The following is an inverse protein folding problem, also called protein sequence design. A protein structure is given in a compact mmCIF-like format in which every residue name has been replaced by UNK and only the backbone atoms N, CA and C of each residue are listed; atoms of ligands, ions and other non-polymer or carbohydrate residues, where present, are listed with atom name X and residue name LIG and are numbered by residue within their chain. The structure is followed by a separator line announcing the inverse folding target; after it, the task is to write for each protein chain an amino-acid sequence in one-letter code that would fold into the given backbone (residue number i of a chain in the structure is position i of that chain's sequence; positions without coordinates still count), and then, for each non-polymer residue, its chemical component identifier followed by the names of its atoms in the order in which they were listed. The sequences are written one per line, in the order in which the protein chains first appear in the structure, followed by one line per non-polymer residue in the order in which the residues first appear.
data_IF_665831425765
#
_entry.id   IF_665831425765
#
_cell.length_a   1.000
_cell.length_b   1.000
_cell.length_c   1.000
_cell.angle_alpha   90.00
_cell.angle_beta   90.00
_cell.angle_gamma   90.00
#
_symmetry.space_group_name_H-M   'P 1'
#
loop_
_entity.id
_entity.type
_entity.pdbx_description
1 polymer ?
#
# COMPACT_ATOMS: atom_id res chain seq x y z
N UNK A 1 -9.56 -12.88 14.94
CA UNK A 1 -10.65 -12.05 14.63
C UNK A 1 -11.20 -12.33 13.03
N UNK A 2 -12.53 -12.76 12.50
CA UNK A 2 -12.67 -12.98 11.35
C UNK A 2 -11.98 -11.42 10.32
N UNK A 3 -11.49 -11.70 9.14
CA UNK A 3 -11.14 -10.63 8.44
C UNK A 3 -11.89 -10.09 8.38
N UNK A 4 -12.82 -8.39 8.16
CA UNK A 4 -13.99 -7.95 7.70
C UNK A 4 -13.96 -8.94 5.92
N UNK A 5 -15.19 -8.44 5.58
CA UNK A 5 -15.60 -8.83 4.67
C UNK A 5 -15.18 -8.63 3.10
N UNK A 6 -14.56 -8.57 2.33
CA UNK A 6 -13.89 -7.93 1.35
C UNK A 6 -14.57 -8.12 0.28
N UNK A 7 -15.55 -6.98 -0.15
CA UNK A 7 -16.44 -7.02 -1.01
C UNK A 7 -16.25 -8.22 -2.40
N UNK A 8 -17.16 -9.32 -2.38
CA UNK A 8 -16.69 -10.03 -3.84
C UNK A 8 -16.83 -8.84 -5.42
N UNK A 9 -16.15 -9.35 -6.29
CA UNK A 9 -15.74 -8.70 -7.05
C UNK A 9 -17.17 -7.62 -7.55
N UNK A 10 -16.61 -6.58 -8.39
CA UNK A 10 -17.21 -5.88 -9.23
C UNK A 10 -16.83 -5.88 -10.88
N UNK A 11 -18.00 -6.15 -11.70
CA UNK A 11 -17.13 -6.21 -13.08
C UNK A 11 -15.67 -7.38 -13.65
N UNK A 12 -16.68 -8.10 -12.60
CA UNK A 12 -14.70 -9.03 -12.95
C UNK A 12 -13.69 -9.23 -12.46
N UNK A 13 -13.06 -7.27 -11.69
CA UNK A 13 -12.49 -7.08 -10.86
C UNK A 13 -12.53 -7.80 -9.39
N UNK A 14 -11.52 -9.08 -8.98
CA UNK A 14 -11.50 -9.35 -7.34
C UNK A 14 -10.45 -8.76 -7.17
N UNK A 15 -10.24 -9.02 -5.35
CA UNK A 15 -8.77 -8.94 -4.85
C UNK A 15 -7.81 -9.69 -4.64
N UNK A 16 -7.00 -10.10 -4.66
CA UNK A 16 -6.21 -11.31 -4.00
C UNK A 16 -5.41 -10.87 -3.26
N UNK A 17 -4.89 -11.56 -1.89
CA UNK A 17 -4.00 -11.58 -1.34
C UNK A 17 -3.52 -12.50 -0.93
N UNK A 18 -1.67 -12.19 -0.54
CA UNK A 18 -0.82 -12.77 0.11
C UNK A 18 -0.24 -12.13 1.22
N UNK A 19 0.68 -13.04 1.67
CA UNK A 19 1.83 -12.95 2.90
C UNK A 19 3.58 -12.83 2.34
N UNK A 20 4.10 -12.28 2.40
CA UNK A 20 5.60 -12.50 1.98
C UNK A 20 6.75 -12.02 3.76
N UNK A 21 7.71 -12.71 3.14
CA UNK A 21 8.37 -12.67 5.16
C UNK A 21 9.31 -12.15 4.38
N UNK A 22 10.27 -11.30 5.11
CA UNK A 22 11.66 -10.99 5.27
C UNK A 22 11.95 -9.69 6.11
N UNK A 23 12.58 -8.54 5.42
CA UNK A 23 13.52 -7.53 6.36
C UNK A 23 12.81 -6.43 5.84
N UNK A 24 12.39 -5.68 7.27
CA UNK A 24 12.73 -3.63 7.57
C UNK A 24 13.77 -3.44 7.84
N UNK A 25 14.53 -2.29 6.70
CA UNK A 25 15.84 -1.71 6.98
C UNK A 25 15.96 -0.54 7.25
N UNK A 26 16.20 0.55 8.23
CA UNK A 26 16.02 1.91 8.29
C UNK A 26 17.47 2.07 9.42
N UNK A 27 17.81 3.08 9.31
CA UNK A 27 18.74 3.60 10.33
C UNK A 27 19.72 2.95 10.72
N UNK A 28 19.98 2.13 10.21
CA UNK A 28 21.24 0.60 10.68
C UNK A 28 20.16 0.10 11.62
N UNK A 29 18.79 -0.56 11.38
CA UNK A 29 18.60 -1.28 12.06
C UNK A 29 17.88 -2.34 11.13
N UNK A 30 17.16 -3.60 11.80
CA UNK A 30 16.81 -4.76 10.66
C UNK A 30 15.87 -5.01 11.43
N UNK A 31 14.88 -5.39 10.76
CA UNK A 31 13.46 -6.04 12.09
C UNK A 31 13.00 -7.38 10.53
N UNK A 32 12.76 -8.09 11.24
CA UNK A 32 11.72 -9.29 10.34
C UNK A 32 10.36 -8.63 10.54
N UNK A 33 10.06 -8.85 9.07
CA UNK A 33 8.52 -8.71 8.75
C UNK A 33 7.98 -9.29 7.69
N UNK A 34 6.55 -9.44 8.15
CA UNK A 34 5.67 -10.08 7.39
C UNK A 34 4.95 -8.48 6.51
N UNK A 35 4.92 -8.44 5.62
CA UNK A 35 3.86 -7.73 4.52
C UNK A 35 3.11 -8.27 3.79
N UNK A 36 1.79 -7.81 3.63
CA UNK A 36 0.67 -7.81 2.50
C UNK A 36 1.16 -7.13 1.18
N UNK A 37 1.09 -8.48 0.47
CA UNK A 37 0.85 -7.86 -1.23
C UNK A 37 -0.58 -8.08 -1.95
N UNK A 38 -0.82 -7.21 -2.11
CA UNK A 38 -2.36 -7.48 -3.03
C UNK A 38 -2.68 -7.32 -4.40
N UNK A 39 -3.06 -7.81 -4.85
CA UNK A 39 -3.63 -7.84 -6.25
C UNK A 39 -4.49 -7.43 -6.80
N UNK A 40 -5.15 -6.64 -7.08
CA UNK A 40 -6.37 -6.32 -8.17
C UNK A 40 -6.17 -7.27 -9.62
N UNK A 41 -7.15 -8.17 -9.77
CA UNK A 41 -7.55 -9.29 -10.84
C UNK A 41 -8.58 -9.44 -11.54
N UNK A 42 -8.44 -9.56 -12.67
CA UNK A 42 -9.06 -10.40 -14.08
C UNK A 42 -8.79 -11.89 -14.00
N UNK A 43 -9.24 -12.00 -14.95
CA UNK A 43 -9.33 -13.71 -15.59
C UNK A 43 -7.80 -13.76 -16.42
N UNK A 44 -7.25 -12.51 -16.85
CA UNK A 44 -6.38 -12.33 -18.11
C UNK A 44 -5.55 -11.27 -17.42
N UNK A 45 -5.67 -10.28 -16.61
CA UNK A 45 -4.74 -9.38 -16.01
C UNK A 45 -4.70 -8.94 -14.51
N UNK A 46 -3.77 -8.47 -13.88
CA UNK A 46 -3.53 -8.27 -12.58
C UNK A 46 -2.57 -6.66 -12.50
N UNK A 47 -3.28 -6.06 -11.50
CA UNK A 47 -2.28 -4.84 -11.03
C UNK A 47 -1.85 -5.39 -9.05
N UNK A 48 -0.91 -5.14 -9.29
CA UNK A 48 -0.16 -5.41 -7.60
C UNK A 48 0.08 -4.06 -7.01
N UNK A 49 -0.44 -4.46 -5.55
CA UNK A 49 0.08 -3.37 -4.59
C UNK A 49 1.22 -3.65 -4.00
N UNK A 50 2.44 -2.96 -3.82
CA UNK A 50 3.75 -3.61 -3.05
C UNK A 50 4.16 -5.07 -3.75
N UNK A 51 5.38 -4.62 -3.69
CA UNK A 51 6.05 -5.97 -4.00
C UNK A 51 7.16 -6.60 -3.16
N UNK A 52 6.96 -6.89 -2.36
CA UNK A 52 7.28 -7.39 -1.00
C UNK A 52 8.03 -8.72 -1.01
N UNK A 53 9.67 -8.81 -0.75
CA UNK A 53 10.07 -9.91 -0.83
C UNK A 53 10.53 -10.92 -1.49
N UNK A 54 9.28 -11.61 -1.63
CA UNK A 54 9.35 -12.98 -2.58
C UNK A 54 8.63 -12.66 -4.01
N UNK A 55 9.70 -12.64 -4.67
CA UNK A 55 9.40 -11.89 -6.40
C UNK A 55 9.05 -13.59 -6.64
N UNK A 56 9.11 -14.73 -6.50
CA UNK A 56 9.03 -15.88 -6.94
C UNK A 56 7.11 -16.27 -6.58
N UNK A 57 6.85 -16.48 -5.47
CA UNK A 57 5.62 -16.29 -4.44
C UNK A 57 4.48 -15.11 -5.43
N UNK A 58 4.89 -14.10 -5.53
CA UNK A 58 3.83 -12.79 -6.25
C UNK A 58 3.80 -13.06 -7.72
N UNK A 59 5.06 -13.73 -8.76
CA UNK A 59 5.03 -14.18 -9.95
C UNK A 59 3.94 -15.45 -9.72
N UNK A 60 3.80 -16.29 -9.41
CA UNK A 60 2.98 -17.38 -8.76
C UNK A 60 1.38 -17.03 -8.49
N UNK A 61 1.67 -16.05 -7.94
CA UNK A 61 0.00 -15.30 -7.57
C UNK A 61 -0.24 -14.54 -8.66
N UNK A 62 0.70 -14.02 -9.91
CA UNK A 62 0.16 -13.35 -11.17
C UNK A 62 -0.12 -14.39 -11.67
N UNK A 63 0.50 -15.73 -11.81
CA UNK A 63 0.20 -17.16 -12.74
C UNK A 63 0.34 -16.60 -14.19
N UNK A 64 -0.82 -17.12 -15.09
CA UNK A 64 -0.21 -17.05 -16.56
C UNK A 64 -0.81 -15.16 -17.15
N UNK A 65 -1.44 -14.46 -16.42
CA UNK A 65 -2.04 -13.49 -16.66
C UNK A 65 -1.10 -11.90 -16.85
N UNK A 66 -1.56 -11.36 -17.60
CA UNK A 66 -0.43 -9.89 -17.83
C UNK A 66 -0.66 -9.28 -16.42
N UNK A 67 0.55 -8.52 -15.81
CA UNK A 67 0.44 -7.46 -14.93
C UNK A 67 0.58 -6.40 -15.33
N UNK A 68 0.11 -5.44 -14.99
CA UNK A 68 -0.35 -3.80 -16.26
C UNK A 68 0.42 -3.52 -15.62
N UNK A 69 0.84 -3.53 -14.14
CA UNK A 69 1.63 -2.71 -13.41
C UNK A 69 1.94 -3.17 -11.85
N UNK A 70 2.72 -2.07 -10.96
CA UNK A 70 3.07 -2.29 -9.70
C UNK A 70 2.61 -0.70 -9.25
N UNK A 71 2.23 -1.01 -8.13
CA UNK A 71 1.64 0.45 -7.58
C UNK A 71 2.61 0.38 -6.15
N UNK A 72 3.61 1.73 -5.76
CA UNK A 72 3.78 1.32 -4.49
C UNK A 72 3.38 2.03 -4.02
N UNK A 73 2.95 1.94 -2.45
CA UNK A 73 2.24 2.79 -1.52
C UNK A 73 3.41 3.82 -1.07
N UNK A 74 4.50 3.10 -0.85
CA UNK A 74 5.66 3.99 -0.45
C UNK A 74 7.21 3.56 -0.42
N UNK A 75 8.24 3.96 -0.40
CA UNK A 75 9.37 3.78 -0.68
C UNK A 75 10.66 2.76 0.13
N UNK A 76 9.91 2.23 1.05
CA UNK A 76 10.38 1.39 2.45
C UNK A 76 10.87 0.03 1.61
N UNK A 77 11.91 -0.35 1.97
CA UNK A 77 12.87 -1.59 1.03
C UNK A 77 11.52 -2.75 1.49
N UNK A 78 11.17 -3.02 2.44
CA UNK A 78 10.10 -3.85 2.59
C UNK A 78 9.02 -4.21 1.88
N UNK A 79 8.64 -3.13 1.14
CA UNK A 79 7.52 -2.46 0.47
C UNK A 79 7.34 -2.83 -1.56
N UNK A 80 9.14 -2.79 -1.37
CA UNK A 80 9.80 -2.66 -2.87
C UNK A 80 10.54 -3.38 -3.41
N UNK A 81 11.37 -4.34 -2.16
CA UNK A 81 12.71 -4.76 -2.61
C UNK A 81 12.59 -6.29 -3.92
N UNK A 82 11.54 -6.66 -3.91
CA UNK A 82 11.16 -7.13 -4.84
C UNK A 82 10.95 -6.78 -6.50
N UNK A 83 10.84 -5.30 -6.37
CA UNK A 83 10.44 -4.62 -7.55
C UNK A 83 11.43 -4.92 -9.16
N UNK A 84 12.42 -5.14 -9.16
CA UNK A 84 13.49 -5.21 -9.93
C UNK A 84 13.15 -6.32 -10.49
N UNK A 85 13.01 -7.92 -10.06
CA UNK A 85 12.74 -8.88 -10.09
C UNK A 85 11.47 -9.50 -10.99
N UNK A 86 10.43 -8.67 -10.50
CA UNK A 86 8.78 -8.52 -10.69
C UNK A 86 8.97 -7.94 -12.31
N UNK A 87 9.69 -6.83 -12.18
CA UNK A 87 9.89 -6.17 -13.27
C UNK A 87 10.89 -6.80 -14.72
N UNK A 88 11.62 -7.14 -14.40
CA UNK A 88 12.17 -8.26 -15.06
C UNK A 88 11.70 -9.25 -15.94
N UNK A 89 10.69 -10.14 -15.26
CA UNK A 89 9.88 -11.18 -15.47
C UNK A 89 8.58 -10.57 -16.23
N UNK A 90 7.55 -9.64 -16.03
CA UNK A 90 6.87 -9.25 -16.85
C UNK A 90 6.85 -8.32 -17.29
N UNK A 91 7.88 -6.99 -17.34
CA UNK A 91 8.10 -6.10 -18.05
C UNK A 91 6.81 -4.86 -17.52
N UNK A 92 6.39 -5.51 -16.58
CA UNK A 92 5.41 -3.99 -15.97
C UNK A 92 6.34 -2.67 -15.26
N UNK A 93 5.04 -1.93 -15.36
CA UNK A 93 5.64 -0.54 -15.42
C UNK A 93 5.44 -0.42 -13.96
N UNK A 94 6.87 -0.25 -12.96
CA UNK A 94 6.36 0.53 -11.07
C UNK A 94 6.42 1.93 -11.19
N UNK A 95 5.26 2.15 -10.67
CA UNK A 95 4.98 3.75 -10.05
C UNK A 95 4.89 4.24 -8.36
N UNK A 96 5.38 5.12 -8.33
CA UNK A 96 6.31 5.61 -6.97
C UNK A 96 5.85 6.87 -7.01
N UNK A 97 5.35 7.78 -5.69
CA UNK A 97 5.34 9.17 -5.36
C UNK A 97 6.67 9.40 -5.23
N UNK A 98 7.43 10.86 -6.19
CA UNK A 98 8.82 11.36 -6.38
C UNK A 98 9.00 11.78 -4.69
N UNK A 99 8.45 11.89 -4.00
CA UNK A 99 8.53 12.06 -2.78
C UNK A 99 9.58 11.06 -1.72
N UNK A 100 9.28 10.18 -2.28
CA UNK A 100 9.84 8.80 -2.01
C UNK A 100 11.15 8.07 -2.52
N UNK A 101 11.50 8.58 -3.29
CA UNK A 101 12.59 8.40 -4.35
C UNK A 101 14.27 8.25 -3.80
N UNK A 102 14.25 9.13 -2.77
CA UNK A 102 15.91 8.83 -2.08
C UNK A 102 15.31 7.57 -1.19
N UNK A 103 14.10 6.71 -1.13
CA UNK A 103 14.13 5.73 -0.33
C UNK A 103 14.31 4.82 -1.63
N UNK A 104 13.85 4.48 -2.57
CA UNK A 104 13.58 3.79 -3.56
C UNK A 104 15.15 3.59 -4.02
N UNK A 105 15.97 4.96 -4.24
CA UNK A 105 17.20 4.85 -4.34
C UNK A 105 18.15 3.65 -3.96
N UNK A 106 18.19 3.43 -2.67
CA UNK A 106 18.43 3.03 -1.40
C UNK A 106 18.56 1.65 -2.24
N UNK A 107 17.20 1.12 -2.38
CA UNK A 107 16.60 -0.54 -2.68
C UNK A 107 17.23 -1.01 -4.17
N UNK A 108 17.16 -0.11 -5.25
CA UNK A 108 17.47 -0.08 -6.76
C UNK A 108 18.09 1.24 -7.31
N UNK A 109 18.80 0.41 -8.20
CA UNK A 109 19.68 1.40 -8.91
C UNK A 109 18.68 1.97 -10.62
N UNK A 110 17.47 1.25 -10.34
CA UNK A 110 16.72 1.60 -11.58
C UNK A 110 15.76 2.11 -11.16
N UNK A 111 15.46 3.64 -11.68
CA UNK A 111 14.21 4.36 -11.44
C UNK A 111 12.77 3.85 -11.34
N UNK A 112 11.77 4.14 -11.14
CA UNK A 112 10.58 4.09 -11.36
C UNK A 112 10.19 4.45 -12.61
N UNK A 113 8.84 3.56 -13.01
CA UNK A 113 8.67 4.33 -14.52
C UNK A 113 7.82 4.92 -14.39
N UNK A 114 6.92 5.41 -13.51
CA UNK A 114 6.09 6.59 -13.41
C UNK A 114 5.99 7.53 -12.09
N UNK A 115 5.50 8.42 -12.44
CA UNK A 115 5.69 9.32 -11.10
C UNK A 115 3.67 9.08 -10.54
N UNK A 116 3.93 8.92 -9.34
CA UNK A 116 2.13 9.02 -8.49
C UNK A 116 2.32 10.49 -8.01
N UNK A 117 1.01 10.96 -8.20
CA UNK A 117 0.48 12.34 -7.27
C UNK A 117 -0.84 12.32 -6.80
N UNK A 118 -0.79 12.67 -5.65
CA UNK A 118 -2.40 12.89 -4.89
C UNK A 118 -3.35 13.36 -5.58
N UNK A 119 -4.08 12.69 -6.27
CA UNK A 119 -5.31 13.67 -7.11
C UNK A 119 -5.98 12.35 -8.03
N UNK A 120 -4.30 12.06 -8.36
CA UNK A 120 -4.56 10.87 -10.06
C UNK A 120 -5.79 10.07 -9.50
N UNK A 121 -5.81 9.80 -10.54
CA UNK A 121 -7.08 8.49 -11.02
C UNK A 121 -6.29 7.49 -11.58
N UNK A 122 -6.43 5.89 -11.81
CA UNK A 122 -6.09 4.74 -11.76
C UNK A 122 -6.81 4.20 -12.40
N UNK A 123 -7.06 3.70 -13.52
CA UNK A 123 -8.44 2.22 -14.18
C UNK A 123 -7.60 1.10 -14.37
N UNK A 124 -8.12 0.13 -13.48
CA UNK A 124 -8.35 -1.43 -13.52
C UNK A 124 -9.27 -1.84 -14.15
N UNK A 125 -9.59 -2.56 -15.23
CA UNK A 125 -11.29 -2.73 -15.97
C UNK A 125 -12.00 -1.98 -15.65
N UNK A 126 -12.45 -2.65 -14.81
CA UNK A 126 -14.01 -0.95 -14.77
C UNK A 126 -14.13 -0.58 -13.02
N UNK A 127 -12.96 -0.74 -12.64
CA UNK A 127 -12.50 -0.34 -11.19
C UNK A 127 -11.51 1.14 -11.44
N UNK A 128 -12.21 2.41 -10.65
CA UNK A 128 -10.91 3.12 -10.39
C UNK A 128 -10.23 3.17 -9.47
N UNK A 129 -9.40 3.78 -9.43
CA UNK A 129 -8.23 3.75 -8.05
C UNK A 129 -7.79 5.55 -7.90
N UNK A 130 -8.64 6.05 -6.79
CA UNK A 130 -7.68 7.05 -6.33
C UNK A 130 -7.00 7.27 -5.66
N UNK A 131 -5.84 8.14 -6.62
CA UNK A 131 -4.15 8.20 -5.73
C UNK A 131 -4.26 9.31 -4.27
N UNK A 132 -3.90 8.81 -3.17
CA UNK A 132 -4.32 9.71 -1.94
C UNK A 132 -3.34 9.93 -1.38
N UNK A 133 -2.20 11.42 -1.68
CA UNK A 133 -0.80 11.19 -1.35
C UNK A 133 -1.19 11.51 0.48
N UNK A 134 -0.42 10.76 1.23
CA UNK A 134 -0.77 10.83 2.82
C UNK A 134 0.43 10.38 3.41
N UNK A 135 1.34 11.19 3.59
CA UNK A 135 2.67 11.87 4.02
C UNK A 135 2.55 11.61 5.55
N UNK A 136 3.59 11.07 5.91
CA UNK A 136 4.22 11.00 7.89
C UNK A 136 4.72 9.84 7.86
N UNK A 137 4.71 8.58 7.52
CA UNK A 137 5.07 7.38 7.72
C UNK A 137 6.53 7.51 6.77
N UNK A 138 6.19 7.37 5.64
CA UNK A 138 7.38 7.95 4.39
C UNK A 138 6.71 9.29 3.82
N UNK A 139 7.51 10.26 3.05
CA UNK A 139 7.40 11.58 2.74
C UNK A 139 5.81 11.23 1.56
N UNK A 140 6.51 10.25 0.31
CA UNK A 140 5.85 10.13 -0.66
C UNK A 140 4.66 9.19 -0.45
N UNK A 141 4.19 8.74 1.08
CA UNK A 141 3.12 7.56 1.02
C UNK A 141 2.27 7.95 0.15
N UNK A 142 1.47 6.83 0.05
CA UNK A 142 0.24 6.97 -0.91
C UNK A 142 -0.85 5.78 -0.70
N UNK A 143 -2.20 6.32 -0.49
CA UNK A 143 -3.19 5.35 -0.40
C UNK A 143 -3.48 5.38 -1.69
N UNK A 144 -4.38 3.85 -2.22
CA UNK A 144 -5.09 4.22 -3.18
C UNK A 144 -6.49 3.53 -2.80
N UNK A 145 -7.68 4.24 -2.83
CA UNK A 145 -9.07 4.08 -2.63
C UNK A 145 -9.91 3.51 -3.71
N UNK A 146 -10.40 2.69 -4.06
CA UNK A 146 -11.15 2.33 -4.88
C UNK A 146 -12.59 1.94 -4.57
N UNK A 147 -13.30 3.59 -4.85
CA UNK A 147 -15.13 3.16 -4.19
C UNK A 147 -15.86 2.06 -4.69
N UNK A 148 -15.52 1.89 -5.90
CA UNK A 148 -16.49 0.97 -6.51
C UNK A 148 -16.34 -0.71 -5.63
N UNK A 149 -15.27 -1.12 -5.07
CA UNK A 149 -15.36 -2.29 -3.87
C UNK A 149 -15.15 -1.83 -2.83
N UNK A 150 -15.58 -0.62 -2.15
CA UNK A 150 -15.65 -0.15 -0.65
C UNK A 150 -14.29 -0.23 -0.27
N UNK A 151 -12.78 -0.09 -0.92
CA UNK A 151 -11.89 -0.60 0.29
C UNK A 151 -10.91 0.57 -0.46
N UNK A 152 -10.07 0.27 0.70
CA UNK A 152 -8.38 1.79 0.39
C UNK A 152 -7.41 0.66 0.82
N UNK A 153 -6.56 0.73 -0.16
CA UNK A 153 -5.12 -0.01 0.34
C UNK A 153 -4.59 1.00 0.83
N UNK A 154 -3.98 1.18 1.99
CA UNK A 154 -3.24 2.08 3.01
C UNK A 154 -1.99 2.09 3.14
N UNK A 155 -1.33 1.06 2.80
CA UNK A 155 0.06 0.90 3.24
C UNK A 155 0.28 0.87 4.61
N UNK A 156 0.71 1.74 4.94
CA UNK A 156 1.46 1.79 6.17
C UNK A 156 1.22 3.41 6.74
N UNK A 157 -0.35 3.57 6.04
CA UNK A 157 -0.46 5.03 6.34
C UNK A 157 -1.67 5.04 7.58
N UNK A 158 -2.48 3.62 7.76
CA UNK A 158 -3.39 3.33 8.56
C UNK A 158 -3.44 1.85 8.71
N UNK A 159 -3.62 1.68 10.01
CA UNK A 159 -3.46 -0.19 10.71
C UNK A 159 -4.14 -0.32 11.29
N UNK A 160 -4.55 -1.52 11.89
CA UNK A 160 -6.25 -1.70 12.51
C UNK A 160 -4.97 -0.97 14.37
N UNK A 161 -5.96 -0.42 14.83
CA UNK A 161 -4.94 0.23 16.37
C UNK A 161 -4.51 1.38 16.01
N UNK A 162 -4.66 1.76 14.89
CA UNK A 162 -3.57 3.31 14.66
C UNK A 162 -2.93 3.35 13.57
N UNK A 163 -2.04 4.65 13.86
CA UNK A 163 -0.91 5.32 12.18
C UNK A 163 0.24 4.25 12.25
N UNK A 164 0.61 4.00 10.96
CA UNK A 164 1.65 3.99 10.71
C UNK A 164 2.86 3.87 11.76
N UNK A 165 4.04 3.48 12.12
CA UNK A 165 5.51 3.83 12.99
C UNK A 165 5.48 5.06 12.10
N UNK A 166 5.57 5.72 13.23
CA UNK A 166 6.71 7.40 13.31
C UNK A 166 7.81 7.06 14.22
N UNK A 167 8.72 8.15 14.18
CA UNK A 167 9.86 8.32 14.94
C UNK A 167 11.53 7.67 14.35
N UNK A 168 11.55 7.18 13.17
CA UNK A 168 12.64 7.61 12.35
C UNK A 168 12.33 7.98 11.21
N UNK A 169 13.95 8.02 10.40
CA UNK A 169 13.89 9.08 9.30
C UNK A 169 12.72 9.27 8.41
N UNK A 170 12.81 10.30 8.16
CA UNK A 170 12.18 10.85 7.01
C UNK A 170 9.93 10.55 7.49
N UNK A 171 9.91 10.44 8.66
CA UNK A 171 8.88 10.17 9.22
C UNK A 171 7.98 11.11 10.50
N UNK A 172 7.06 11.57 10.22
CA UNK A 172 6.39 12.17 11.18
C UNK A 172 5.11 12.51 11.70
N UNK A 173 5.29 12.07 12.88
CA UNK A 173 3.58 12.07 13.43
C UNK A 173 2.69 12.85 13.51
N UNK A 174 2.69 14.12 13.44
CA UNK A 174 1.44 15.63 13.46
C UNK A 174 1.25 15.38 11.83
N UNK A 175 2.31 14.80 11.32
CA UNK A 175 2.13 14.81 9.30
C UNK A 175 1.39 13.59 9.40
N UNK A 176 1.17 12.39 9.83
CA UNK A 176 0.76 11.25 9.62
C UNK A 176 -1.11 11.29 10.09
N UNK A 177 -0.83 11.75 11.15
CA UNK A 177 -2.43 12.31 11.82
C UNK A 177 -3.15 13.51 10.92
N UNK A 178 -2.61 13.89 10.47
CA UNK A 178 -3.39 15.02 9.44
C UNK A 178 -2.94 14.59 8.25
N UNK A 179 -2.93 13.81 7.39
CA UNK A 179 -3.14 12.89 6.17
C UNK A 179 -4.61 12.07 6.93
N UNK A 180 -4.63 10.94 7.72
CA UNK A 180 -5.63 10.39 8.13
C UNK A 180 -6.69 11.09 8.05
N UNK A 181 -6.75 12.42 9.36
CA UNK A 181 -7.56 12.97 9.67
C UNK A 181 -7.99 13.80 8.35
N UNK A 182 -7.61 14.24 7.35
CA UNK A 182 -7.82 15.25 6.17
C UNK A 182 -8.32 14.50 5.16
N UNK A 183 -7.80 12.97 4.70
CA UNK A 183 -7.99 12.50 3.42
C UNK A 183 -8.77 11.30 3.71
N UNK A 184 -8.62 9.98 5.23
CA UNK A 184 -8.82 8.76 5.19
C UNK A 184 -10.53 9.17 5.66
N UNK A 185 -10.22 9.85 6.33
CA UNK A 185 -11.57 9.97 7.55
C UNK A 185 -12.87 10.51 7.34
N UNK A 186 -12.90 11.23 5.57
CA UNK A 186 -13.65 11.68 5.18
C UNK A 186 -14.22 10.47 4.33
N UNK A 187 -13.77 9.35 3.96
CA UNK A 187 -14.50 8.17 3.31
C UNK A 187 -15.48 7.50 4.26
N UNK A 188 -16.47 6.84 3.83
CA UNK A 188 -17.30 6.02 4.59
C UNK A 188 -16.87 4.82 5.72
N UNK A 189 -17.71 4.93 6.45
CA UNK A 189 -17.39 4.27 7.82
C UNK A 189 -16.81 2.71 7.69
N UNK A 190 -17.95 2.28 6.70
CA UNK A 190 -17.69 0.82 5.68
C UNK A 190 -16.70 0.55 4.93
N UNK A 191 -15.92 1.33 4.28
CA UNK A 191 -14.75 1.40 3.89
C UNK A 191 -13.42 0.31 4.47
N UNK A 192 -13.34 -0.83 4.02
CA UNK A 192 -12.59 -1.92 4.37
C UNK A 192 -10.83 -1.11 4.17
N UNK A 193 -10.11 -0.93 4.70
CA UNK A 193 -8.96 -0.94 4.90
C UNK A 193 -7.95 -1.91 4.68
N UNK A 194 -7.11 -1.95 3.60
CA UNK A 194 -6.34 -2.99 2.92
C UNK A 194 -4.64 -2.84 3.53
N UNK A 195 -4.38 -2.76 4.68
CA UNK A 195 -2.97 -2.46 5.22
C UNK A 195 -1.55 -3.23 4.66
N UNK A 196 -0.56 -2.88 4.96
CA UNK A 196 0.76 -3.11 4.61
C UNK A 196 1.25 -4.28 5.00
N UNK A 197 0.72 -4.28 6.40
CA UNK A 197 1.04 -5.26 7.60
C UNK A 197 -0.35 -5.38 8.19
N UNK A 198 0.14 -6.89 8.74
CA UNK A 198 -1.29 -7.51 9.79
C UNK A 198 -2.20 -7.46 9.19
N UNK A 199 -3.62 -7.31 9.55
CA UNK A 199 -4.92 -7.88 9.58
C UNK A 199 -5.64 -6.08 8.83
N UNK A 200 -6.77 -6.69 8.51
CA UNK A 200 -7.24 -5.32 7.81
C UNK A 200 -8.07 -4.72 9.03
N UNK A 201 -8.73 -3.50 8.73
CA UNK A 201 -9.53 -3.07 9.45
C UNK A 201 -10.69 -2.42 8.92
N UNK A 202 -11.47 -1.36 9.27
CA UNK A 202 -12.42 -0.10 8.67
C UNK A 202 -12.46 1.34 8.88
N UNK A 203 -12.48 2.37 7.69
CA UNK A 203 -12.04 3.52 8.57
C UNK A 203 -13.41 3.95 10.42
N UNK A 204 -14.55 3.50 9.77
CA UNK A 204 -15.21 3.53 11.33
C UNK A 204 -14.78 3.41 12.46
N UNK A 205 -14.25 1.75 12.70
CA UNK A 205 -13.65 1.03 13.43
C UNK A 205 -12.39 2.28 14.23
N UNK A 206 -11.71 2.70 13.29
CA UNK A 206 -9.84 3.30 13.56
C UNK A 206 -10.75 4.75 13.67
N UNK A 207 -11.42 5.77 13.38
CA UNK A 207 -12.09 6.88 13.55
C UNK A 207 -11.91 7.32 14.85
N UNK A 208 -12.92 6.74 15.65
CA UNK A 208 -12.75 6.78 16.97
C UNK A 208 -11.65 7.12 18.05
N UNK A 209 -10.73 6.36 17.60
CA UNK A 209 -9.42 6.38 18.45
C UNK A 209 -8.84 7.40 18.10
N UNK A 210 -8.96 8.50 17.20
CA UNK A 210 -7.72 9.46 16.83
C UNK A 210 -7.46 10.19 18.20
N UNK A 211 -8.31 10.46 19.49
CA UNK A 211 -7.99 10.85 20.82
C UNK A 211 -6.74 10.56 21.10
N UNK A 212 -7.19 9.18 21.30
CA UNK A 212 -5.80 7.99 22.03
C UNK A 212 -4.74 7.98 21.59
N UNK A 213 -4.59 7.51 20.09
CA UNK A 213 -3.28 8.30 19.36
C UNK A 213 -2.61 9.31 19.34
N UNK A 214 -3.36 10.99 19.60
CA UNK A 214 -2.52 12.17 19.60
C UNK A 214 -2.76 11.86 21.21
N UNK A 215 -2.97 11.36 22.52
CA UNK A 215 -2.53 11.65 23.93
C UNK A 215 -1.16 10.29 23.91
N UNK A 216 -1.39 9.81 23.17
CA UNK A 216 -0.06 8.45 22.86
C UNK A 216 1.28 9.23 22.20
N UNK A 217 0.77 10.26 21.34
CA UNK A 217 1.79 10.41 20.56
C UNK A 217 2.87 9.71 19.72
N UNK A 218 2.33 8.34 19.10
CA UNK A 218 3.04 7.70 18.18
C UNK A 218 1.97 6.85 17.58
#
# INVERSE_FOLDING_TARGET
MSMPHIPASRGGVRIEHLVTSGTFSLDGGTWEVDNNVWLLATDTECLVIDVAHDAVAILDAVGDRRLVGVLCTHGHNDHINAVDAVRAATGAAAYLHPDDRMLWDVVTDRAPDADLAGGDRLTFGDVDLHVMHTPGHAPGACCFHAPALGVLFSGDTLFQGGPGATGRSFSDFPTIIASITSALFDLPDETVVLTGHGGATTIGAERPHLQDWLDRGH
#
